data_IF_436952243661
#
_entry.id   IF_436952243661
#
_cell.length_a   1.000
_cell.length_b   1.000
_cell.length_c   1.000
_cell.angle_alpha   90.00
_cell.angle_beta   90.00
_cell.angle_gamma   90.00
#
_symmetry.space_group_name_H-M   'P 1'
#
loop_
_entity.id
_entity.type
_entity.pdbx_description
1 polymer ?
#
# COMPACT_ATOMS: atom_id res chain seq x y z
N UNK A 1 -9.36 -7.14 -6.90
CA UNK A 1 -8.04 -7.21 -6.34
C UNK A 1 -8.90 -8.00 -4.82
N UNK A 2 -8.32 -9.02 -3.94
CA UNK A 2 -9.03 -9.22 -2.79
C UNK A 2 -8.69 -8.05 -1.64
N UNK A 3 -9.44 -7.81 -0.57
CA UNK A 3 -9.36 -6.86 0.32
C UNK A 3 -8.13 -7.52 1.41
N UNK A 4 -8.16 -8.72 1.95
CA UNK A 4 -6.71 -8.83 2.39
C UNK A 4 -5.16 -8.70 1.90
N UNK A 5 -5.62 -8.39 0.43
CA UNK A 5 -4.15 -7.92 -0.49
C UNK A 5 -4.14 -6.65 -0.11
N UNK A 6 -4.91 -6.09 -0.42
CA UNK A 6 -4.99 -4.43 -0.12
C UNK A 6 -4.66 -4.00 1.20
N UNK A 7 -5.28 -4.18 2.03
CA UNK A 7 -4.60 -4.05 3.65
C UNK A 7 -3.44 -4.04 4.20
N UNK A 8 -2.89 -5.63 3.50
CA UNK A 8 -1.53 -6.11 3.83
C UNK A 8 -0.66 -4.78 3.50
N UNK A 9 -0.77 -4.83 1.57
CA UNK A 9 0.16 -3.72 1.33
C UNK A 9 0.10 -2.28 1.76
N UNK A 10 -1.10 -2.03 1.70
CA UNK A 10 -1.59 -0.40 2.94
C UNK A 10 -0.64 -0.13 3.54
N UNK A 11 -0.90 -1.03 4.97
CA UNK A 11 -0.17 -1.52 6.35
C UNK A 11 1.30 -1.27 6.11
N UNK A 12 1.75 -2.23 5.27
CA UNK A 12 3.12 -2.77 5.44
C UNK A 12 3.53 -1.51 5.71
N UNK A 13 4.81 -1.65 6.53
CA UNK A 13 5.80 -0.25 7.10
C UNK A 13 6.87 -0.10 5.57
N UNK A 14 6.69 -0.54 4.69
CA UNK A 14 7.92 -0.23 3.55
C UNK A 14 6.84 0.80 2.58
N UNK A 15 5.48 0.24 2.62
CA UNK A 15 4.27 1.36 1.84
C UNK A 15 4.08 2.76 2.87
N UNK A 16 4.07 3.53 1.88
CA UNK A 16 3.39 4.94 2.22
C UNK A 16 2.01 5.52 1.55
N UNK A 17 0.94 5.76 2.02
CA UNK A 17 -0.17 5.73 1.67
C UNK A 17 -0.24 7.51 1.25
N UNK A 18 -0.52 8.44 0.29
CA UNK A 18 -0.82 9.32 -0.35
C UNK A 18 -2.27 9.91 -0.04
N UNK A 19 -2.48 10.26 0.72
CA UNK A 19 -4.98 10.67 0.58
C UNK A 19 -4.85 11.70 0.32
N UNK A 20 -5.91 12.11 -0.35
CA UNK A 20 -6.82 13.64 -0.20
C UNK A 20 -8.17 13.27 0.30
N UNK A 21 -8.50 13.90 0.73
CA UNK A 21 -9.42 14.41 1.67
C UNK A 21 -10.21 15.40 1.15
N UNK A 22 -11.64 15.15 1.43
CA UNK A 22 -12.59 16.44 1.18
C UNK A 22 -12.63 17.38 2.07
N UNK A 23 -12.09 18.90 1.75
CA UNK A 23 -12.72 19.53 2.65
C UNK A 23 -13.79 20.33 3.12
N UNK A 24 -14.17 19.93 4.11
CA UNK A 24 -15.55 20.09 4.52
C UNK A 24 -15.63 22.09 4.53
N UNK A 25 -16.95 22.39 4.45
CA UNK A 25 -17.47 23.40 5.22
C UNK A 25 -17.41 23.90 6.66
N UNK A 26 -17.24 25.44 6.76
CA UNK A 26 -17.29 25.50 8.51
C UNK A 26 -18.59 24.85 8.61
N UNK A 27 -19.36 25.16 8.11
CA UNK A 27 -21.14 24.94 8.66
C UNK A 27 -20.98 23.00 8.86
N UNK A 28 -20.22 22.20 7.80
CA UNK A 28 -20.38 21.07 8.06
C UNK A 28 -19.81 20.72 9.37
N UNK A 29 -18.60 21.26 9.24
CA UNK A 29 -17.56 20.82 10.69
C UNK A 29 -18.45 21.56 11.85
N UNK A 30 -18.60 22.49 12.48
CA UNK A 30 -19.74 22.73 13.27
C UNK A 30 -20.64 22.20 13.42
N UNK A 31 -21.54 21.48 12.45
CA UNK A 31 -22.71 20.84 12.70
C UNK A 31 -22.04 19.17 13.40
N UNK A 32 -20.84 18.31 12.90
CA UNK A 32 -20.10 17.64 13.24
C UNK A 32 -19.90 17.71 14.81
N UNK A 33 -18.81 19.03 15.27
CA UNK A 33 -18.65 18.99 16.32
C UNK A 33 -19.86 18.90 17.73
N UNK A 34 -21.31 19.58 16.99
CA UNK A 34 -22.16 19.91 17.65
C UNK A 34 -22.80 18.34 18.02
N UNK A 35 -22.76 16.90 17.27
CA UNK A 35 -23.19 16.10 17.16
C UNK A 35 -22.17 15.24 18.03
N UNK A 36 -21.13 15.38 18.56
CA UNK A 36 -20.15 15.03 19.60
C UNK A 36 -19.23 14.07 18.78
N UNK A 37 -18.86 14.38 17.45
CA UNK A 37 -17.77 13.83 16.69
C UNK A 37 -16.43 14.19 16.97
N UNK A 38 -15.48 12.74 16.58
CA UNK A 38 -14.37 13.46 17.64
C UNK A 38 -13.51 14.17 16.22
N UNK A 39 -12.41 15.33 16.77
CA UNK A 39 -12.11 16.02 16.05
C UNK A 39 -11.21 15.33 14.91
N UNK A 40 -10.79 14.01 15.12
CA UNK A 40 -9.95 13.50 13.84
C UNK A 40 -10.67 13.09 12.91
N UNK A 41 -12.45 13.35 12.67
CA UNK A 41 -13.29 12.79 11.52
C UNK A 41 -13.31 14.13 10.74
N UNK A 42 -12.42 14.67 10.69
CA UNK A 42 -11.54 15.65 9.15
C UNK A 42 -10.72 14.42 8.41
N UNK A 43 -10.45 13.16 9.05
CA UNK A 43 -9.49 12.01 8.21
C UNK A 43 -10.25 11.06 7.90
N UNK A 44 -12.07 11.20 8.36
CA UNK A 44 -12.90 9.87 7.88
C UNK A 44 -12.76 9.64 6.75
N UNK A 45 -13.14 8.34 6.27
CA UNK A 45 -13.14 7.39 5.32
C UNK A 45 -14.26 7.93 4.55
N UNK A 46 -15.24 8.76 4.92
CA UNK A 46 -16.48 9.00 4.17
C UNK A 46 -15.78 10.41 3.49
N UNK A 47 -14.63 11.11 4.21
CA UNK A 47 -14.31 12.06 3.46
C UNK A 47 -12.87 11.92 2.32
N UNK A 48 -12.65 10.54 2.15
CA UNK A 48 -11.32 10.23 1.04
C UNK A 48 -12.18 10.09 -0.08
N UNK A 49 -11.42 11.46 -0.97
CA UNK A 49 -11.71 11.35 -2.19
C UNK A 49 -10.67 10.56 -3.33
N UNK A 50 -9.08 10.12 -2.35
CA UNK A 50 -8.71 9.34 -3.84
C UNK A 50 -7.38 9.07 -2.65
N UNK A 51 -7.15 7.78 -3.11
CA UNK A 51 -5.35 7.35 -2.29
C UNK A 51 -4.42 7.11 -3.06
N UNK A 52 -3.24 7.35 -3.40
CA UNK A 52 -1.69 6.69 -4.05
C UNK A 52 -1.13 5.65 -3.07
N UNK A 53 -1.05 4.75 -2.74
CA UNK A 53 -0.15 3.62 -1.73
C UNK A 53 1.09 3.40 -3.02
N UNK A 54 2.34 3.41 -2.20
CA UNK A 54 3.27 3.12 -3.26
C UNK A 54 4.85 2.79 -2.17
N UNK A 55 5.21 1.88 -3.01
CA UNK A 55 6.67 1.46 -1.51
C UNK A 55 8.00 2.46 -2.36
N UNK A 56 8.53 3.11 -1.81
CA UNK A 56 10.14 3.22 -2.02
C UNK A 56 11.49 2.58 -1.77
N UNK A 57 11.69 2.96 -2.92
CA UNK A 57 13.36 1.98 -2.89
C UNK A 57 14.53 3.34 -3.13
N UNK A 58 15.19 3.91 -1.82
CA UNK A 58 15.71 4.81 -1.90
C UNK A 58 17.12 5.01 -2.81
N UNK A 59 17.57 3.28 -2.35
CA UNK A 59 18.84 2.72 -2.66
C UNK A 59 18.97 2.91 -4.11
N UNK A 60 17.93 2.42 -4.61
CA UNK A 60 17.74 2.14 -6.19
C UNK A 60 17.14 3.56 -7.38
N UNK A 61 16.88 4.44 -6.26
CA UNK A 61 16.50 5.94 -7.01
C UNK A 61 15.26 5.70 -7.78
N UNK A 62 14.00 4.64 -7.18
CA UNK A 62 12.88 4.92 -7.80
C UNK A 62 11.60 4.63 -6.46
N UNK A 63 10.59 4.99 -6.91
CA UNK A 63 8.86 3.83 -5.99
C UNK A 63 8.41 3.20 -7.46
N UNK A 64 7.81 2.36 -6.25
CA UNK A 64 6.49 1.58 -7.14
C UNK A 64 4.93 1.64 -6.51
N UNK A 65 4.42 2.37 -7.71
CA UNK A 65 2.38 2.43 -7.29
C UNK A 65 2.13 1.36 -7.03
N UNK A 66 1.95 1.01 -5.98
CA UNK A 66 0.96 -0.26 -6.17
C UNK A 66 -0.35 -0.33 -6.24
N UNK A 67 -1.10 0.81 -5.66
CA UNK A 67 -2.60 1.43 -5.56
C UNK A 67 -2.67 2.88 -6.33
N UNK A 68 -3.55 2.94 -7.05
CA UNK A 68 -4.22 4.17 -7.42
C UNK A 68 -5.56 4.89 -7.54
N UNK A 69 -6.57 5.18 -6.60
CA UNK A 69 -7.66 4.72 -6.72
C UNK A 69 -8.29 6.30 -6.86
N UNK A 70 -9.44 6.82 -7.06
CA UNK A 70 -10.27 8.01 -6.86
C UNK A 70 -11.12 7.29 -6.87
N UNK A 71 -12.67 8.05 -5.84
CA UNK A 71 -13.84 7.95 -5.50
C UNK A 71 -14.85 8.08 -6.68
N UNK A 72 -16.14 7.26 -6.66
CA UNK A 72 -15.51 7.11 -8.66
C UNK A 72 -16.96 8.11 -8.94
N UNK A 73 -17.14 8.96 -8.10
CA UNK A 73 -18.26 10.04 -8.02
C UNK A 73 -17.05 11.35 -8.78
N UNK A 74 -15.57 10.86 -8.30
CA UNK A 74 -14.71 12.38 -8.88
C UNK A 74 -13.96 11.84 -9.79
N UNK A 75 -14.03 10.51 -10.68
CA UNK A 75 -13.17 9.92 -11.66
C UNK A 75 -13.17 10.93 -12.95
N UNK A 76 -13.91 11.96 -12.98
CA UNK A 76 -13.68 13.13 -14.02
C UNK A 76 -13.63 14.20 -13.99
N UNK A 77 -13.59 14.60 -12.30
CA UNK A 77 -13.03 15.93 -12.23
C UNK A 77 -11.92 16.68 -12.19
N UNK A 78 -10.91 15.98 -12.40
CA UNK A 78 -9.04 16.34 -12.34
C UNK A 78 -8.48 15.65 -10.82
N UNK A 79 -9.31 15.28 -10.26
CA UNK A 79 -8.64 14.87 -8.71
C UNK A 79 -6.97 13.76 -8.95
N UNK A 80 -7.77 12.60 -9.69
CA UNK A 80 -6.84 11.79 -9.76
C UNK A 80 -5.59 12.67 -10.51
N UNK A 81 -5.32 13.67 -12.09
CA UNK A 81 -4.14 14.37 -11.97
C UNK A 81 -3.90 15.13 -11.12
N UNK A 82 -4.32 15.50 -10.19
CA UNK A 82 -4.30 16.81 -9.22
C UNK A 82 -3.23 15.77 -8.14
N UNK A 83 -3.60 14.60 -7.91
CA UNK A 83 -2.74 13.28 -7.06
C UNK A 83 -1.88 13.07 -7.43
N UNK A 84 -1.62 13.00 -8.56
CA UNK A 84 0.03 12.24 -9.30
C UNK A 84 0.93 13.68 -9.68
N UNK A 85 -0.02 14.81 -9.59
CA UNK A 85 1.14 15.98 -10.02
C UNK A 85 1.51 16.14 -8.26
N UNK A 86 0.76 16.11 -7.15
CA UNK A 86 1.26 16.55 -5.82
C UNK A 86 2.02 15.55 -5.39
N UNK A 87 2.18 13.83 -5.92
CA UNK A 87 3.29 12.96 -5.36
C UNK A 87 4.11 13.08 -5.93
N UNK A 88 4.36 13.48 -7.42
CA UNK A 88 5.62 13.74 -8.08
C UNK A 88 6.25 14.71 -7.38
N UNK A 89 5.67 16.04 -6.71
CA UNK A 89 6.48 17.31 -5.88
C UNK A 89 6.91 16.72 -4.60
N UNK A 90 5.80 15.82 -3.83
CA UNK A 90 6.78 15.09 -2.66
C UNK A 90 7.64 14.49 -2.72
N UNK A 91 7.60 13.59 -3.76
CA UNK A 91 8.58 12.60 -4.21
C UNK A 91 10.13 13.49 -4.59
N UNK A 92 10.25 14.84 -4.81
CA UNK A 92 11.23 15.60 -4.89
C UNK A 92 11.58 15.89 -4.17
N UNK A 93 10.55 16.08 -2.94
CA UNK A 93 11.00 17.16 -1.55
C UNK A 93 11.57 15.84 -0.71
N UNK A 94 10.45 14.50 -0.49
CA UNK A 94 11.65 13.99 0.12
C UNK A 94 13.20 13.99 -0.59
N UNK A 95 13.55 13.66 -1.60
CA UNK A 95 15.10 13.69 -2.33
C UNK A 95 15.84 14.76 -1.92
N UNK A 96 15.04 16.29 -1.30
CA UNK A 96 15.55 17.31 -0.69
C UNK A 96 16.15 17.21 0.58
N UNK A 97 15.32 16.88 1.70
CA UNK A 97 15.16 17.52 2.67
C UNK A 97 16.38 16.88 3.26
N UNK A 98 17.48 16.04 2.63
CA UNK A 98 18.75 15.61 3.17
C UNK A 98 19.68 17.03 2.72
N UNK A 99 19.31 17.27 1.93
CA UNK A 99 20.48 18.94 0.89
C UNK A 99 20.82 19.93 2.34
N UNK A 100 19.40 19.92 2.42
CA UNK A 100 19.52 21.05 3.71
C UNK A 100 20.29 21.05 5.00
N UNK A 101 20.69 19.72 5.03
CA UNK A 101 21.10 19.36 6.08
C UNK A 101 23.22 19.49 6.22
N UNK A 102 23.11 19.78 5.03
CA UNK A 102 24.75 19.53 4.71
C UNK A 102 25.38 18.54 3.98
N UNK A 103 24.40 17.69 4.30
CA UNK A 103 24.81 16.30 3.93
C UNK A 103 24.81 15.87 2.55
N UNK A 104 25.27 15.29 1.44
CA UNK A 104 24.71 15.08 0.11
C UNK A 104 23.40 13.92 0.25
N UNK A 105 22.72 14.19 -0.55
CA UNK A 105 21.16 13.85 -0.45
C UNK A 105 21.27 12.21 -0.60
N UNK A 106 21.64 11.01 0.30
CA UNK A 106 22.31 9.76 0.11
C UNK A 106 21.53 9.03 -1.17
N UNK A 107 19.70 9.52 -1.38
CA UNK A 107 19.15 8.65 -2.20
C UNK A 107 18.18 10.32 -3.16
N UNK A 108 18.08 10.28 -4.43
CA UNK A 108 17.30 10.69 -5.44
C UNK A 108 16.14 9.94 -6.38
N UNK A 109 15.29 10.04 -6.07
CA UNK A 109 13.90 9.16 -6.75
C UNK A 109 14.05 9.99 -7.93
N UNK A 110 14.23 9.05 -8.68
CA UNK A 110 14.56 9.13 -10.17
C UNK A 110 13.48 8.74 -10.96
N UNK A 111 12.76 7.97 -10.74
CA UNK A 111 11.68 6.81 -11.53
C UNK A 111 10.17 6.50 -10.58
N UNK A 112 9.46 6.22 -11.41
CA UNK A 112 8.24 5.63 -10.71
C UNK A 112 7.65 4.89 -11.60
N UNK A 113 7.62 3.42 -11.35
CA UNK A 113 6.99 2.05 -11.47
C UNK A 113 5.71 1.60 -11.49
N UNK A 114 4.80 1.58 -12.23
CA UNK A 114 3.30 0.82 -11.79
C UNK A 114 3.42 -0.39 -12.36
N UNK A 115 2.06 -1.22 -11.88
CA UNK A 115 1.22 -2.08 -13.13
C UNK A 115 0.23 -1.86 -13.16
N UNK A 116 0.33 -1.22 -14.17
CA UNK A 116 -1.05 -0.59 -14.75
C UNK A 116 -2.17 -1.29 -15.54
N UNK A 117 -2.92 -1.69 -15.00
CA UNK A 117 -4.56 -2.37 -15.49
C UNK A 117 -4.69 -1.94 -16.72
N UNK A 118 -5.60 -2.27 -17.98
CA UNK A 118 -5.67 -2.10 -19.48
C UNK A 118 -6.58 -0.86 -19.31
N UNK A 119 -7.48 -0.76 -18.73
CA UNK A 119 -8.15 0.29 -17.96
C UNK A 119 -7.27 1.32 -17.79
N UNK A 120 -6.20 1.62 -16.56
CA UNK A 120 -5.79 2.33 -16.56
C UNK A 120 -4.72 3.07 -17.40
N UNK A 121 -4.20 2.37 -18.01
CA UNK A 121 -2.92 2.62 -19.27
C UNK A 121 -3.15 4.21 -19.63
N UNK A 122 -3.88 4.51 -19.85
CA UNK A 122 -4.71 5.93 -20.44
C UNK A 122 -4.49 6.84 -19.89
N UNK A 123 -4.91 6.50 -18.38
CA UNK A 123 -4.66 7.21 -16.96
C UNK A 123 -2.99 8.01 -16.94
N UNK A 124 -2.64 6.56 -17.13
CA UNK A 124 -0.96 6.70 -16.62
C UNK A 124 -0.44 7.12 -17.80
N UNK A 125 -0.79 6.72 -19.11
CA UNK A 125 -0.13 7.71 -20.11
C UNK A 125 -0.13 9.05 -20.39
N UNK A 126 -1.72 9.72 -19.94
CA UNK A 126 -1.53 10.72 -19.69
C UNK A 126 -0.80 11.91 -18.54
N UNK A 127 -0.28 10.88 -17.73
CA UNK A 127 0.43 11.46 -16.20
C UNK A 127 1.93 11.70 -16.89
N UNK A 128 2.32 11.00 -17.89
CA UNK A 128 3.99 10.88 -18.52
C UNK A 128 4.40 9.73 -18.27
N UNK A 129 3.44 8.83 -17.94
CA UNK A 129 4.36 7.28 -18.12
C UNK A 129 3.89 6.41 -19.43
N UNK A 130 5.21 5.40 -19.74
CA UNK A 130 5.23 5.29 -20.72
C UNK A 130 6.06 3.29 -20.63
N UNK A 131 5.56 2.60 -21.68
CA UNK A 131 5.22 1.37 -21.07
C UNK A 131 6.52 0.65 -21.78
N UNK A 132 7.93 0.99 -22.41
CA UNK A 132 8.88 0.82 -22.67
C UNK A 132 9.71 1.59 -21.67
N UNK A 133 10.25 0.62 -20.44
CA UNK A 133 11.62 0.77 -19.57
C UNK A 133 12.81 1.29 -19.90
N UNK A 134 12.54 2.31 -19.94
CA UNK A 134 14.57 2.96 -19.44
C UNK A 134 15.39 2.96 -18.70
N UNK A 135 14.64 2.52 -17.32
CA UNK A 135 15.68 2.07 -16.13
C UNK A 135 16.16 0.91 -16.31
N UNK A 136 17.17 0.55 -15.98
CA UNK A 136 18.17 -0.61 -16.10
C UNK A 136 17.28 -1.75 -15.08
N UNK A 137 16.91 -3.03 -15.72
CA UNK A 137 16.48 -4.07 -15.07
C UNK A 137 16.85 -4.38 -13.55
N UNK A 138 18.22 -4.21 -13.66
CA UNK A 138 18.64 -4.68 -11.86
C UNK A 138 18.10 -3.77 -11.29
N UNK A 139 17.47 -3.01 -11.62
CA UNK A 139 17.42 -1.76 -10.18
C UNK A 139 15.69 -2.05 -9.33
N UNK A 140 14.99 -3.21 -10.90
CA UNK A 140 13.61 -3.91 -10.36
C UNK A 140 13.27 -4.50 -10.34
N UNK A 141 13.80 -5.47 -11.05
CA UNK A 141 13.86 -7.37 -11.15
C UNK A 141 13.71 -7.65 -9.78
N UNK A 142 12.42 -9.04 -9.43
CA UNK A 142 12.79 -9.49 -8.41
C UNK A 142 12.38 -8.45 -7.29
N UNK A 143 11.80 -7.11 -7.00
CA UNK A 143 11.45 -6.25 -6.26
C UNK A 143 10.11 -5.85 -6.50
N UNK A 144 9.90 -5.53 -7.37
CA UNK A 144 8.62 -4.93 -8.20
C UNK A 144 7.26 -6.59 -8.22
N UNK A 145 6.12 -6.35 -7.84
CA UNK A 145 5.21 -7.75 -8.16
C UNK A 145 4.57 -7.14 -9.65
N UNK A 146 5.11 -8.89 -10.14
CA UNK A 146 4.40 -8.93 -11.08
C UNK A 146 2.67 -9.27 -11.30
N UNK A 147 1.88 -8.48 -11.86
CA UNK A 147 0.28 -8.59 -11.60
C UNK A 147 -0.17 -9.32 -13.34
N UNK A 148 -0.42 -10.37 -13.64
CA UNK A 148 -1.02 -10.71 -14.73
C UNK A 148 -2.17 -9.95 -15.27
N UNK A 149 -2.15 -9.64 -16.52
CA UNK A 149 -3.01 -9.14 -17.08
C UNK A 149 -2.68 -6.96 -17.17
N UNK A 150 -1.60 -6.68 -16.33
CA UNK A 150 -1.18 -5.49 -16.16
C UNK A 150 -0.34 -5.24 -17.24
N UNK A 151 0.08 -4.01 -17.25
CA UNK A 151 1.12 -3.46 -17.90
C UNK A 151 2.07 -2.54 -17.15
N UNK A 152 3.02 -2.70 -17.04
CA UNK A 152 4.59 -2.47 -16.53
C UNK A 152 4.32 -1.08 -17.44
N UNK A 153 4.80 -0.09 -16.54
CA UNK A 153 4.70 1.36 -16.98
C UNK A 153 5.94 2.24 -16.26
N UNK A 154 6.48 3.22 -16.64
CA UNK A 154 7.86 4.15 -16.32
C UNK A 154 7.52 5.30 -16.10
N UNK A 155 7.68 5.98 -15.05
CA UNK A 155 7.43 7.65 -15.28
C UNK A 155 9.02 8.32 -15.33
N UNK A 156 9.34 8.77 -15.57
CA UNK A 156 11.04 9.73 -15.43
C UNK A 156 10.26 11.20 -14.35
N UNK A 157 11.19 10.93 -13.28
CA UNK A 157 10.64 12.48 -12.72
C UNK A 157 11.62 13.21 -12.66
N UNK A 158 11.50 15.02 -13.44
CA UNK A 158 12.32 15.51 -13.60
C UNK A 158 12.25 16.78 -13.07
N UNK A 159 13.54 16.89 -11.84
CA UNK A 159 13.68 18.27 -10.95
C UNK A 159 13.50 19.39 -11.03
N UNK A 160 13.20 19.91 -13.02
CA UNK A 160 13.40 21.34 -13.23
C UNK A 160 11.50 21.45 -13.71
N UNK A 161 10.65 20.75 -13.72
CA UNK A 161 9.49 20.53 -13.70
C UNK A 161 8.11 20.44 -12.38
N UNK A 162 7.80 21.77 -12.76
CA UNK A 162 6.47 22.02 -11.87
C UNK A 162 5.51 21.43 -12.69
N UNK A 163 4.81 19.96 -11.98
CA UNK A 163 4.16 19.35 -12.15
C UNK A 163 2.69 19.74 -11.70
N UNK A 164 2.39 20.73 -10.56
CA UNK A 164 1.41 21.25 -10.58
C UNK A 164 1.11 22.33 -11.13
N UNK A 165 2.26 23.15 -11.72
CA UNK A 165 1.28 24.28 -13.05
C UNK A 165 2.09 23.77 -14.13
N UNK A 166 2.22 22.38 -14.22
CA UNK A 166 2.91 22.16 -15.72
C UNK A 166 1.77 22.62 -16.74
N UNK A 167 0.45 22.46 -16.96
CA UNK A 167 -0.32 23.24 -17.96
C UNK A 167 -0.27 24.78 -18.45
N UNK A 168 0.19 25.52 -17.10
CA UNK A 168 0.41 26.95 -17.03
C UNK A 168 1.58 27.06 -18.01
N UNK A 169 2.64 26.69 -17.80
CA UNK A 169 4.10 26.87 -18.18
C UNK A 169 3.59 25.91 -19.73
N UNK A 170 3.01 24.85 -20.18
CA UNK A 170 2.82 24.56 -21.29
C UNK A 170 2.11 25.84 -22.22
N UNK A 171 1.01 27.08 -21.63
CA UNK A 171 0.07 27.46 -21.83
C UNK A 171 1.50 28.71 -22.66
N UNK A 172 2.21 29.27 -21.70
CA UNK A 172 3.28 30.16 -21.77
C UNK A 172 4.38 29.53 -22.91
N UNK A 173 4.86 28.39 -22.85
CA UNK A 173 5.64 28.08 -23.45
C UNK A 173 5.32 28.36 -24.87
N UNK A 174 4.18 27.73 -25.47
CA UNK A 174 3.21 27.55 -27.07
C UNK A 174 3.09 29.39 -27.04
N UNK A 175 3.04 30.02 -26.00
CA UNK A 175 2.51 31.52 -26.80
C UNK A 175 3.69 31.78 -27.08
N UNK A 176 5.21 31.49 -26.62
CA UNK A 176 6.32 32.27 -26.99
C UNK A 176 6.81 31.79 -28.17
N UNK A 177 6.90 30.24 -28.57
CA UNK A 177 6.95 30.10 -30.02
C UNK A 177 6.22 30.12 -30.88
N UNK A 178 4.52 30.69 -30.86
CA UNK A 178 3.78 31.27 -31.85
C UNK A 178 4.18 32.54 -32.02
N UNK A 179 4.63 33.32 -31.09
CA UNK A 179 4.80 34.90 -31.30
C UNK A 179 6.30 34.65 -32.07
N UNK A 180 7.88 33.79 -31.78
CA UNK A 180 8.84 34.00 -32.20
C UNK A 180 8.46 33.35 -33.74
N UNK A 181 7.03 32.37 -33.88
CA UNK A 181 7.28 31.87 -35.39
C UNK A 181 5.86 32.79 -36.24
N UNK A 182 5.48 34.19 -35.39
CA UNK A 182 4.92 35.50 -36.09
C UNK A 182 3.67 34.44 -36.62
N UNK A 183 3.30 33.90 -35.95
CA UNK A 183 1.78 33.08 -36.18
C UNK A 183 0.78 33.64 -35.06
N UNK A 184 -0.24 34.09 -35.36
CA UNK A 184 -1.22 34.39 -34.58
C UNK A 184 -1.92 33.33 -34.30
N UNK A 185 -2.66 32.88 -32.78
CA UNK A 185 -3.51 32.14 -32.67
C UNK A 185 -4.70 32.13 -33.45
N UNK A 186 -5.01 31.02 -34.31
CA UNK A 186 -6.25 30.70 -34.39
C UNK A 186 -6.97 30.66 -33.42
N UNK A 187 -7.88 31.59 -33.53
CA UNK A 187 -8.82 32.66 -32.48
C UNK A 187 -10.45 31.12 -32.91
N UNK A 188 -10.56 29.87 -32.73
CA UNK A 188 -11.59 29.47 -32.50
C UNK A 188 -12.78 30.38 -31.90
N UNK A 189 -13.94 30.82 -32.83
CA UNK A 189 -14.89 30.67 -32.38
C UNK A 189 -16.29 29.94 -31.94
N UNK A 190 -15.38 29.08 -31.63
CA UNK A 190 -16.89 28.27 -30.93
C UNK A 190 -16.82 28.94 -29.02
N UNK A 191 -17.77 29.25 -29.04
CA UNK A 191 -17.76 29.80 -27.27
C UNK A 191 -17.44 29.42 -26.25
N UNK A 192 -16.45 30.36 -26.01
CA UNK A 192 -15.45 30.30 -25.09
C UNK A 192 -16.37 30.77 -23.75
N UNK A 193 -17.13 29.81 -23.95
CA UNK A 193 -17.48 29.76 -22.28
C UNK A 193 -16.63 30.08 -21.49
N UNK A 194 -16.14 31.06 -20.72
CA UNK A 194 -15.34 31.32 -19.80
C UNK A 194 -15.64 30.50 -18.66
N UNK A 195 -15.05 28.94 -19.16
CA UNK A 195 -14.39 28.38 -17.96
C UNK A 195 -13.28 29.39 -17.81
N UNK A 196 -13.81 30.58 -16.44
CA UNK A 196 -13.36 30.03 -15.26
C UNK A 196 -13.59 28.83 -15.18
N UNK A 197 -11.97 28.12 -15.56
CA UNK A 197 -11.76 27.23 -14.60
C UNK A 197 -11.51 28.13 -13.36
N UNK A 198 -12.49 28.35 -12.77
CA UNK A 198 -12.20 28.67 -11.44
C UNK A 198 -11.56 27.72 -11.06
N UNK A 199 -9.76 27.93 -10.69
CA UNK A 199 -8.80 27.65 -10.12
C UNK A 199 -9.13 28.08 -8.60
N UNK A 200 -11.03 27.82 -8.16
CA UNK A 200 -11.11 26.96 -6.59
C UNK A 200 -9.66 26.00 -7.19
N UNK A 201 -8.63 26.18 -6.54
CA UNK A 201 -7.52 25.84 -5.41
C UNK A 201 -9.00 25.03 -4.71
N UNK A 202 -9.46 24.21 -4.76
CA UNK A 202 -9.31 22.97 -4.07
C UNK A 202 -8.18 22.90 -3.21
N UNK A 203 -8.40 23.68 -2.09
CA UNK A 203 -7.01 23.93 -1.08
C UNK A 203 -7.88 22.53 -0.74
N UNK A 204 -6.83 21.57 -0.91
CA UNK A 204 -6.25 20.47 -0.56
C UNK A 204 -5.85 20.57 0.82
N UNK A 205 -6.69 21.43 1.73
CA UNK A 205 -6.12 21.17 3.13
C UNK A 205 -5.83 19.35 3.33
N UNK A 206 -5.20 19.25 4.14
CA UNK A 206 -5.84 17.57 4.11
C UNK A 206 -4.89 16.70 3.72
N UNK A 207 -3.76 17.31 3.27
CA UNK A 207 -2.40 16.35 2.39
C UNK A 207 -1.83 15.66 3.03
N UNK A 208 -2.12 14.52 3.71
CA UNK A 208 -1.50 13.84 5.05
C UNK A 208 -0.97 12.25 3.85
N UNK A 209 0.51 12.60 4.27
CA UNK A 209 1.24 10.69 3.90
C UNK A 209 1.03 10.34 4.93
N UNK A 210 -0.43 9.24 5.22
CA UNK A 210 -0.35 8.00 5.73
C UNK A 210 0.77 6.98 5.87
N UNK A 211 1.15 6.66 6.97
CA UNK A 211 1.78 5.51 7.13
C UNK A 211 1.29 4.88 8.32
N UNK A 212 1.72 3.47 8.49
CA UNK A 212 0.83 2.54 9.18
C UNK A 212 0.88 3.14 10.60
N UNK A 213 1.48 3.58 10.90
CA UNK A 213 1.47 4.67 12.50
C UNK A 213 0.53 5.67 12.47
N UNK A 214 0.11 6.16 11.08
CA UNK A 214 -0.87 7.56 11.23
C UNK A 214 -1.96 7.08 11.07
N UNK A 215 -2.30 5.42 10.97
CA UNK A 215 -3.90 5.35 11.32
C UNK A 215 -4.58 6.31 12.52
N UNK A 216 -5.68 6.95 12.69
CA UNK A 216 -5.82 7.49 13.83
C UNK A 216 -5.46 6.94 15.04
N UNK A 217 -5.28 7.10 16.31
CA UNK A 217 -4.63 6.21 17.53
C UNK A 217 -5.54 5.24 17.92
N UNK A 218 -5.57 4.13 17.26
CA UNK A 218 -5.87 3.24 18.00
C UNK A 218 -5.53 2.98 19.25
N UNK A 219 -6.89 3.39 20.60
CA UNK A 219 -6.22 3.56 21.48
C UNK A 219 -5.64 2.56 22.47
N UNK A 220 -4.42 2.83 22.72
CA UNK A 220 -3.43 1.88 23.10
C UNK A 220 -3.93 1.00 23.90
N UNK A 221 -4.79 1.11 24.88
CA UNK A 221 -5.58 -0.28 25.15
C UNK A 221 -6.66 -1.13 24.12
N UNK A 222 -7.18 -0.77 22.89
CA UNK A 222 -7.37 -2.17 21.63
C UNK A 222 -6.41 -2.45 21.27
N UNK A 223 -5.20 -2.08 21.04
CA UNK A 223 -3.34 -2.05 20.27
C UNK A 223 -3.34 -3.58 21.15
N UNK A 224 -3.00 -3.34 22.53
CA UNK A 224 -2.89 -4.38 23.18
C UNK A 224 -3.70 -5.05 23.73
N UNK A 225 -4.85 -5.15 23.19
CA UNK A 225 -5.82 -6.06 23.50
C UNK A 225 -5.56 -7.29 22.04
N UNK A 226 -5.75 -6.43 20.77
CA UNK A 226 -5.19 -6.89 19.56
C UNK A 226 -3.99 -7.90 20.01
N UNK A 227 -3.11 -7.61 20.56
CA UNK A 227 -1.73 -7.73 20.87
C UNK A 227 -1.80 -9.44 21.54
N UNK A 228 -2.53 -8.80 22.53
CA UNK A 228 -2.80 -10.53 23.41
C UNK A 228 -3.32 -11.17 23.09
N UNK A 229 -4.45 -11.07 22.25
CA UNK A 229 -5.48 -11.74 21.73
C UNK A 229 -4.66 -12.92 20.92
N UNK A 230 -4.08 -11.98 19.58
CA UNK A 230 -3.40 -12.37 18.49
C UNK A 230 -2.04 -13.31 19.10
N UNK A 231 -1.17 -12.85 20.03
CA UNK A 231 -0.22 -13.63 20.99
C UNK A 231 -1.06 -15.00 21.55
N UNK A 232 -1.77 -15.19 22.22
CA UNK A 232 -2.43 -16.09 22.82
C UNK A 232 -2.68 -17.14 22.30
N UNK A 233 -3.41 -16.56 21.26
CA UNK A 233 -3.90 -17.52 19.73
C UNK A 233 -3.00 -18.17 19.01
N UNK A 234 -1.92 -17.67 19.20
CA UNK A 234 -0.61 -18.30 18.51
C UNK A 234 0.55 -19.33 19.28
N UNK A 235 0.48 -19.05 20.64
CA UNK A 235 0.89 -19.27 21.56
C UNK A 235 0.46 -20.85 21.88
N UNK A 236 -1.07 -20.84 22.23
CA UNK A 236 -1.97 -22.46 22.03
C UNK A 236 -1.54 -23.10 21.15
N UNK A 237 -1.51 -22.52 19.49
CA UNK A 237 -1.43 -23.40 18.60
C UNK A 237 0.33 -23.60 18.34
N UNK A 238 1.28 -23.27 19.05
CA UNK A 238 2.65 -23.53 18.83
C UNK A 238 3.33 -24.15 20.15
N UNK A 239 2.36 -24.56 21.60
CA UNK A 239 2.54 -24.79 22.97
C UNK A 239 1.71 -25.93 23.22
N UNK A 240 0.64 -26.27 22.38
CA UNK A 240 -0.63 -27.13 23.04
C UNK A 240 0.33 -28.63 22.72
N UNK A 241 -0.65 -29.70 22.87
CA UNK A 241 -0.51 -31.30 22.70
C UNK A 241 0.05 -31.63 21.53
N UNK A 242 0.21 -31.19 20.39
CA UNK A 242 0.44 -31.68 19.16
C UNK A 242 1.80 -30.24 18.47
N UNK A 243 2.42 -29.34 19.47
CA UNK A 243 3.23 -28.84 19.30
C UNK A 243 4.64 -28.78 18.82
N UNK A 244 4.97 -30.18 19.09
CA UNK A 244 6.18 -31.09 18.40
C UNK A 244 5.11 -30.90 16.63
N UNK A 245 4.43 -31.53 16.27
CA UNK A 245 3.94 -31.53 14.85
C UNK A 245 4.00 -30.10 14.11
N UNK A 246 4.30 -29.12 15.07
CA UNK A 246 4.35 -27.72 14.32
C UNK A 246 5.46 -27.29 14.15
N UNK A 247 6.79 -28.00 14.96
CA UNK A 247 8.01 -27.64 15.03
C UNK A 247 8.54 -26.72 13.64
N UNK A 248 8.49 -27.63 12.31
CA UNK A 248 8.81 -27.85 11.19
C UNK A 248 8.32 -26.31 10.72
N UNK A 249 6.74 -25.82 11.01
CA UNK A 249 5.81 -25.05 10.22
C UNK A 249 6.00 -23.37 11.03
N UNK A 250 6.93 -23.52 12.15
CA UNK A 250 7.30 -22.32 12.83
C UNK A 250 9.06 -21.63 12.49
N UNK A 251 9.30 -22.72 11.40
CA UNK A 251 11.00 -22.13 11.20
C UNK A 251 10.66 -21.50 9.66
N UNK A 252 11.65 -20.48 9.40
CA UNK A 252 11.75 -19.98 7.87
C UNK A 252 12.16 -21.70 7.11
N UNK A 253 12.18 -21.66 5.91
CA UNK A 253 12.43 -22.83 4.77
C UNK A 253 13.85 -22.99 5.18
N UNK A 254 15.19 -22.09 5.59
CA UNK A 254 16.47 -22.30 5.20
C UNK A 254 16.81 -22.65 6.34
N UNK A 255 16.06 -22.90 7.28
CA UNK A 255 16.38 -23.77 8.76
C UNK A 255 15.76 -25.38 8.61
N UNK A 256 14.85 -25.69 7.69
CA UNK A 256 14.54 -27.16 7.94
C UNK A 256 16.05 -27.78 7.64
N UNK A 257 15.74 -29.08 8.13
CA UNK A 257 16.85 -30.06 8.16
C UNK A 257 18.10 -30.60 6.59
N UNK A 258 17.56 -29.72 5.71
CA UNK A 258 18.34 -29.96 4.60
C UNK A 258 18.41 -28.61 3.67
N UNK A 259 17.93 -27.35 4.27
CA UNK A 259 18.29 -26.57 3.64
C UNK A 259 16.59 -25.77 2.36
N UNK A 260 16.05 -26.27 3.01
CA UNK A 260 14.83 -25.89 1.81
C UNK A 260 15.08 -24.67 1.23
N UNK A 261 14.93 -24.37 -0.17
CA UNK A 261 15.16 -23.71 -0.79
C UNK A 261 13.59 -23.02 -1.63
N UNK A 262 13.42 -21.72 -1.40
CA UNK A 262 11.63 -21.56 -1.93
C UNK A 262 11.50 -21.73 -3.72
N UNK A 263 10.35 -22.88 -4.04
CA UNK A 263 10.88 -22.84 -5.29
C UNK A 263 10.32 -21.03 -5.92
N UNK A 264 10.46 -21.10 -6.88
CA UNK A 264 10.19 -19.62 -7.45
C UNK A 264 8.75 -19.53 -7.70
N UNK A 265 7.92 -18.33 -6.85
CA UNK A 265 6.81 -18.00 -6.52
C UNK A 265 6.47 -17.76 -4.93
N UNK A 266 7.11 -18.46 -4.42
CA UNK A 266 7.14 -18.47 -3.11
C UNK A 266 7.57 -17.60 -1.75
N UNK A 267 8.32 -16.27 -2.57
CA UNK A 267 9.16 -15.63 -1.89
C UNK A 267 8.52 -14.57 -1.11
N UNK A 268 6.63 -14.46 -1.04
CA UNK A 268 6.05 -13.86 -0.61
C UNK A 268 5.40 -14.08 0.91
N UNK A 269 5.56 -15.59 0.98
CA UNK A 269 5.04 -16.55 2.37
C UNK A 269 5.56 -16.15 3.23
N UNK A 270 4.72 -16.77 4.23
CA UNK A 270 4.95 -16.34 6.07
C UNK A 270 4.77 -18.04 6.60
N UNK A 271 5.65 -18.26 7.67
CA UNK A 271 5.79 -18.96 8.37
C UNK A 271 5.35 -18.45 10.01
N UNK A 272 4.80 -19.66 10.48
CA UNK A 272 4.23 -19.66 12.18
C UNK A 272 4.63 -18.68 12.71
N UNK A 273 6.44 -18.85 12.44
CA UNK A 273 6.92 -18.36 13.59
C UNK A 273 7.12 -16.95 13.70
N UNK A 274 6.94 -16.03 12.14
CA UNK A 274 7.51 -15.01 11.61
C UNK A 274 6.03 -14.26 12.08
N UNK A 275 4.66 -14.99 11.86
CA UNK A 275 3.36 -14.57 12.42
C UNK A 275 3.29 -14.38 14.22
N UNK A 276 3.84 -15.63 14.81
CA UNK A 276 3.97 -15.23 16.10
C UNK A 276 4.88 -13.69 16.44
N UNK A 277 5.97 -13.36 16.13
CA UNK A 277 6.62 -12.82 16.02
C UNK A 277 5.98 -11.05 16.22
N UNK A 278 5.43 -11.23 15.03
CA UNK A 278 4.72 -10.17 14.62
C UNK A 278 3.68 -9.52 15.17
N UNK A 279 2.52 -10.88 15.53
CA UNK A 279 1.96 -10.55 16.95
C UNK A 279 2.14 -9.93 18.47
N UNK A 280 3.57 -10.81 18.54
CA UNK A 280 4.48 -10.23 20.12
C UNK A 280 5.11 -8.86 19.35
N UNK A 281 4.80 -8.38 18.47
CA UNK A 281 5.69 -6.71 18.59
C UNK A 281 4.64 -5.70 18.01
N UNK A 282 3.17 -6.44 18.30
CA UNK A 282 1.98 -4.99 18.06
C UNK A 282 1.72 -4.98 16.70
N UNK A 283 2.75 -5.99 15.23
CA UNK A 283 2.26 -5.50 14.09
C UNK A 283 0.84 -5.23 13.43
N UNK A 284 -0.16 -6.43 14.21
CA UNK A 284 -1.26 -6.62 13.50
C UNK A 284 -2.00 -5.18 14.08
N UNK A 285 -2.61 -4.71 13.59
CA UNK A 285 -3.84 -3.34 13.88
C UNK A 285 -5.13 -3.75 13.43
N UNK A 286 -5.40 -4.54 12.68
CA UNK A 286 -6.60 -4.97 12.27
C UNK A 286 -6.93 -6.21 11.99
N UNK A 287 -7.98 -7.03 12.16
CA UNK A 287 -8.43 -8.47 11.86
C UNK A 287 -7.61 -8.60 10.65
N UNK A 288 -7.96 -7.97 9.46
CA UNK A 288 -7.65 -8.16 8.33
C UNK A 288 -6.35 -8.21 7.97
N UNK A 289 -5.33 -7.99 8.64
CA UNK A 289 -3.95 -7.92 8.48
C UNK A 289 -3.65 -8.86 9.00
N UNK A 290 -3.91 -9.64 10.08
CA UNK A 290 -3.96 -11.29 10.84
C UNK A 290 -4.02 -11.91 9.59
N UNK A 291 -5.16 -11.84 9.17
CA UNK A 291 -6.13 -12.80 8.05
C UNK A 291 -5.28 -13.00 6.78
N UNK A 292 -4.57 -11.67 6.43
CA UNK A 292 -3.81 -12.15 4.86
C UNK A 292 -2.41 -12.61 5.35
N UNK A 293 -1.67 -12.42 6.62
CA UNK A 293 -0.66 -13.45 6.59
C UNK A 293 -1.19 -14.78 6.98
N UNK A 294 -2.35 -14.79 7.71
CA UNK A 294 -2.67 -16.59 7.67
C UNK A 294 -2.72 -17.30 6.57
N UNK A 295 -3.50 -16.64 5.23
CA UNK A 295 -3.32 -16.82 4.47
C UNK A 295 -2.59 -16.76 3.61
N UNK A 296 -1.66 -16.22 3.86
CA UNK A 296 0.00 -17.00 3.35
C UNK A 296 0.30 -18.05 4.11
N UNK A 297 0.27 -18.03 5.06
CA UNK A 297 0.52 -19.09 5.66
C UNK A 297 0.41 -20.51 5.69
N UNK A 298 -1.06 -20.73 4.46
CA UNK A 298 -1.36 -21.53 4.23
C UNK A 298 -0.41 -21.69 2.73
N UNK A 299 -0.17 -20.81 1.99
CA UNK A 299 0.78 -21.02 0.63
C UNK A 299 1.84 -21.42 1.35
N UNK A 300 2.35 -21.58 2.75
CA UNK A 300 3.54 -22.01 3.24
C UNK A 300 3.45 -23.70 3.59
N UNK A 301 2.31 -23.75 3.93
CA UNK A 301 2.16 -25.18 4.85
C UNK A 301 1.76 -26.26 3.68
N UNK A 302 1.12 -25.31 1.95
CA UNK A 302 1.65 -26.22 1.08
C UNK A 302 2.76 -26.62 0.45
N UNK A 303 3.49 -25.74 0.38
CA UNK A 303 5.34 -25.77 0.31
C UNK A 303 5.37 -26.73 0.95
N UNK A 304 5.68 -26.94 2.37
CA UNK A 304 5.86 -27.57 3.69
C UNK A 304 5.15 -28.87 3.04
N UNK A 305 4.12 -29.62 2.77
CA UNK A 305 3.70 -30.71 2.50
C UNK A 305 4.45 -31.17 1.13
N UNK A 306 4.96 -30.39 0.40
CA UNK A 306 5.63 -30.55 -1.47
C UNK A 306 6.81 -30.71 -0.73
N UNK A 307 7.49 -30.60 0.12
CA UNK A 307 8.63 -30.90 0.48
C UNK A 307 8.65 -31.66 1.71
N UNK A 308 7.68 -32.12 2.29
CA UNK A 308 7.87 -33.32 3.02
C UNK A 308 7.74 -34.45 2.08
N UNK A 309 7.09 -34.30 1.32
CA UNK A 309 6.35 -35.87 0.54
C UNK A 309 8.26 -36.42 -0.53
N UNK A 310 8.71 -35.58 -0.14
CA UNK A 310 10.36 -36.11 -0.98
C UNK A 310 11.23 -36.81 0.39
N UNK A 311 10.29 -36.96 1.60
CA UNK A 311 10.96 -37.15 2.57
C UNK A 311 10.93 -38.34 2.91
N UNK A 312 12.09 -39.43 3.07
CA UNK A 312 12.35 -40.90 4.05
C UNK A 312 11.55 -41.07 5.23
N UNK A 313 11.58 -40.11 6.05
CA UNK A 313 10.88 -40.00 7.29
C UNK A 313 9.53 -39.07 7.03
N UNK A 314 8.92 -39.59 5.73
CA UNK A 314 7.26 -39.50 5.64
C UNK A 314 6.17 -39.93 6.71
N UNK A 315 5.61 -39.06 7.36
CA UNK A 315 4.21 -39.81 7.87
C UNK A 315 3.58 -39.04 7.12
N UNK A 316 2.03 -40.02 6.87
CA UNK A 316 0.60 -39.46 6.61
C UNK A 316 0.02 -38.11 7.68
N UNK A 317 0.43 -38.26 8.89
CA UNK A 317 0.17 -37.37 9.92
C UNK A 317 0.76 -35.86 9.72
N UNK A 318 2.08 -35.85 9.37
CA UNK A 318 2.34 -34.54 9.01
C UNK A 318 1.99 -33.57 8.02
N UNK A 319 1.75 -34.10 7.08
CA UNK A 319 0.91 -33.68 5.32
C UNK A 319 -0.24 -33.53 6.11
N UNK A 320 -1.12 -34.02 6.74
CA UNK A 320 -2.62 -33.84 7.21
C UNK A 320 -3.14 -32.51 8.34
N UNK A 321 -1.64 -32.90 8.70
CA UNK A 321 -1.57 -31.66 10.02
C UNK A 321 -1.47 -30.36 9.39
N UNK A 322 -0.31 -30.05 8.97
CA UNK A 322 -0.37 -28.22 7.99
C UNK A 322 -1.21 -28.39 7.49
N UNK A 323 -2.34 -28.70 6.77
CA UNK A 323 -3.33 -28.00 6.32
C UNK A 323 -4.40 -27.45 7.25
N UNK A 324 -4.38 -28.83 7.59
CA UNK A 324 -5.42 -28.80 9.16
C UNK A 324 -5.54 -27.24 9.96
N UNK A 325 -3.53 -27.06 10.49
CA UNK A 325 -3.06 -25.97 10.78
C UNK A 325 -3.80 -24.42 10.30
N UNK A 326 -3.32 -24.64 9.34
CA UNK A 326 -3.84 -23.15 8.18
C UNK A 326 -5.15 -22.59 8.80
N UNK A 327 -6.27 -23.70 8.24
CA UNK A 327 -7.58 -23.81 7.84
C UNK A 327 -7.84 -23.17 9.38
N UNK A 328 -7.61 -24.30 10.40
CA UNK A 328 -7.89 -23.72 12.09
C UNK A 328 -7.58 -22.28 12.27
N UNK A 329 -6.23 -21.74 12.04
CA UNK A 329 -5.60 -20.81 12.07
C UNK A 329 -6.55 -19.67 11.37
N UNK A 330 -6.98 -19.45 10.29
CA UNK A 330 -7.64 -18.75 9.30
C UNK A 330 -9.36 -18.69 10.06
N UNK A 331 -9.88 -19.69 10.42
CA UNK A 331 -10.98 -19.89 11.24
C UNK A 331 -11.45 -19.36 12.44
N UNK A 332 -10.37 -19.23 13.26
CA UNK A 332 -9.92 -18.69 14.77
C UNK A 332 -9.96 -17.05 14.54
N UNK A 333 -9.28 -17.03 13.22
CA UNK A 333 -8.85 -15.63 13.27
C UNK A 333 -10.02 -14.81 12.93
N UNK A 334 -10.87 -15.45 11.99
CA UNK A 334 -12.11 -14.98 11.61
C UNK A 334 -13.30 -14.87 12.70
N UNK A 335 -12.96 -15.53 13.77
CA UNK A 335 -14.21 -15.80 14.63
C UNK A 335 -13.60 -14.63 16.14
N UNK A 336 -12.47 -14.10 15.80
CA UNK A 336 -12.17 -13.07 16.58
C UNK A 336 -12.98 -12.10 16.26
N UNK A 337 -13.20 -11.31 17.77
CA UNK A 337 -13.79 -9.55 17.66
C UNK A 337 -12.74 -9.02 18.03
N UNK A 338 -12.29 -8.00 17.31
CA UNK A 338 -11.53 -7.28 17.19
C UNK A 338 -11.88 -5.97 17.82
N UNK A 339 -13.10 -5.73 17.86
CA UNK A 339 -14.13 -4.42 18.31
C UNK A 339 -14.73 -4.95 19.72
N UNK A 340 -14.84 -6.12 20.59
CA UNK A 340 -15.07 -6.29 21.96
C UNK A 340 -14.64 -5.83 22.71
N UNK A 341 -15.35 -4.97 23.62
CA UNK A 341 -14.50 -4.58 24.94
C UNK A 341 -14.43 -5.48 26.12
N UNK A 342 -15.03 -6.74 25.87
CA UNK A 342 -14.85 -7.87 26.46
C UNK A 342 -13.60 -8.82 26.29
N UNK A 343 -12.82 -8.44 25.97
CA UNK A 343 -11.99 -9.16 25.70
C UNK A 343 -12.16 -10.48 24.78
N UNK A 344 -11.35 -11.61 24.37
CA UNK A 344 -11.75 -12.81 23.45
C UNK A 344 -12.96 -13.78 25.42
N UNK A 345 -13.73 -13.05 24.16
CA UNK A 345 -14.74 -14.56 25.45
C UNK A 345 -13.69 -15.94 25.63
N UNK A 346 -13.38 -15.95 26.74
CA UNK A 346 -12.96 -17.36 27.13
C UNK A 346 -12.45 -18.51 26.51
N UNK A 347 -11.25 -18.12 26.27
CA UNK A 347 -11.00 -19.65 24.53
C UNK A 347 -10.66 -20.86 25.95
N UNK A 348 -11.66 -21.30 26.13
CA UNK A 348 -12.14 -22.54 27.11
C UNK A 348 -13.57 -22.81 27.32
N UNK A 349 -13.76 -23.37 25.84
CA UNK A 349 -14.82 -24.24 26.19
C UNK A 349 -14.52 -25.65 24.40
#
# INVERSE_FOLDING_TARGET
>A
MPAPYIARLVFDHHHHSFCIYRKRTEEEEQELLAKGADPDVLRSVENLVGAISFRSFPERNFIEIAFCAVHTEKRSTGVGRLMMALLKEHLKHIAREDEASGVDPKFVIKNILTYADNFAVGYFQKQGFFKRLTMDTDRHEGRIKHYDEAVLMQCDLYDHVDYLHVGTHLKVCRALILSRAGVSPISHSGESGELAVAHRQAVVDGLVTARPEMVPEMDEARLERVRQVSAALLDELTTGENGEMYRDLICPPSELPDGGQFPPGLQDTVWLGLIRERAHAGYYRTRIMLESDCTRFKDYTTFYREWMRNRPDRTPEHERYAIDAAQKLIERVRALDFDSEDGPATIND
#
